data_IF_629147540370
#
_entry.id   IF_629147540370
#
_cell.length_a   1.000
_cell.length_b   1.000
_cell.length_c   1.000
_cell.angle_alpha   90.00
_cell.angle_beta   90.00
_cell.angle_gamma   90.00
#
_symmetry.space_group_name_H-M   'P 1'
#
loop_
_entity.id
_entity.type
_entity.pdbx_description
1 polymer ?
#
# COMPACT_ATOMS: atom_id res chain seq x y z
N UNK A 1 30.00 -5.52 -22.41
CA UNK A 1 29.30 -6.39 -21.43
C UNK A 1 28.06 -6.07 -20.63
N UNK A 2 27.03 -6.88 -20.84
CA UNK A 2 25.63 -6.95 -20.23
C UNK A 2 26.25 -7.26 -18.80
N UNK A 3 25.87 -5.95 -17.81
CA UNK A 3 25.65 -5.82 -16.70
C UNK A 3 24.43 -6.83 -16.43
N UNK A 4 24.32 -8.06 -15.86
CA UNK A 4 23.29 -8.46 -15.22
C UNK A 4 22.19 -7.61 -14.69
N UNK A 5 20.94 -7.11 -15.41
CA UNK A 5 20.74 -6.22 -14.73
C UNK A 5 19.70 -7.28 -13.31
N UNK A 6 19.85 -6.84 -12.14
CA UNK A 6 19.39 -7.34 -11.25
C UNK A 6 17.98 -7.26 -10.87
N UNK A 7 17.38 -8.34 -10.34
CA UNK A 7 15.92 -8.43 -10.68
C UNK A 7 15.46 -6.79 -10.01
N UNK A 8 14.54 -6.26 -10.56
CA UNK A 8 14.18 -5.25 -9.36
C UNK A 8 13.30 -4.85 -8.87
N UNK A 9 13.42 -4.07 -7.77
CA UNK A 9 12.44 -4.07 -6.69
C UNK A 9 11.18 -3.31 -6.96
N UNK A 10 9.91 -4.28 -6.51
CA UNK A 10 8.31 -4.27 -7.40
C UNK A 10 8.08 -3.28 -6.63
N UNK A 11 7.00 -2.30 -6.58
CA UNK A 11 5.83 -1.49 -5.73
C UNK A 11 4.74 -1.56 -6.41
N UNK A 12 3.99 -1.49 -5.49
CA UNK A 12 2.39 -1.92 -5.95
C UNK A 12 2.13 -0.87 -5.50
N UNK A 13 0.70 -0.14 -6.23
CA UNK A 13 0.11 0.41 -5.50
C UNK A 13 -1.23 0.04 -6.17
N UNK A 14 -2.59 -0.10 -6.04
CA UNK A 14 -3.87 -0.59 -6.28
C UNK A 14 -5.10 0.58 -5.64
N UNK A 15 -6.37 0.82 -6.54
CA UNK A 15 -7.17 1.24 -6.41
C UNK A 15 -7.56 2.35 -8.30
N UNK A 16 -8.61 2.36 -7.50
CA UNK A 16 -9.35 3.64 -9.00
C UNK A 16 -8.44 4.52 -9.47
N UNK A 17 -8.20 4.59 -10.23
CA UNK A 17 -7.21 5.59 -11.08
C UNK A 17 -8.04 7.03 -11.23
N UNK A 18 -7.77 7.81 -10.46
CA UNK A 18 -8.46 9.17 -9.96
C UNK A 18 -7.76 10.46 -8.92
N UNK A 19 -7.82 11.04 -9.49
CA UNK A 19 -7.30 12.47 -8.53
C UNK A 19 -7.28 12.39 -7.00
N UNK A 20 -7.61 11.84 -6.46
CA UNK A 20 -7.82 11.06 -5.10
C UNK A 20 -7.07 10.02 -4.06
N UNK A 21 -6.70 9.12 -5.61
CA UNK A 21 -5.86 8.23 -4.77
C UNK A 21 -4.59 8.36 -5.21
N UNK A 22 -4.00 9.73 -5.65
CA UNK A 22 -2.89 10.30 -5.78
C UNK A 22 -1.66 9.49 -6.53
N UNK A 23 -1.84 8.49 -7.18
CA UNK A 23 -0.76 7.83 -7.90
C UNK A 23 0.52 8.71 -8.42
N UNK A 24 -0.02 9.92 -8.92
CA UNK A 24 0.94 11.56 -9.26
C UNK A 24 2.28 11.13 -8.65
N UNK A 25 2.07 11.43 -7.20
CA UNK A 25 2.60 11.70 -6.31
C UNK A 25 3.21 10.49 -6.08
N UNK A 26 3.32 9.28 -6.42
CA UNK A 26 3.78 8.00 -6.10
C UNK A 26 4.95 7.95 -7.29
N UNK A 27 4.40 8.39 -8.64
CA UNK A 27 5.38 8.56 -9.78
C UNK A 27 6.42 9.60 -9.96
N UNK A 28 6.39 10.87 -8.47
CA UNK A 28 6.77 11.34 -8.51
C UNK A 28 8.07 11.28 -7.29
N UNK A 29 7.51 10.35 -6.70
CA UNK A 29 8.43 10.01 -5.56
C UNK A 29 9.70 9.32 -5.94
N UNK A 30 9.09 8.12 -6.82
CA UNK A 30 9.68 7.06 -7.52
C UNK A 30 11.24 7.84 -7.91
N UNK A 31 10.75 8.82 -9.06
CA UNK A 31 11.54 9.55 -10.04
C UNK A 31 12.63 10.38 -9.49
N UNK A 32 12.41 10.41 -7.89
CA UNK A 32 13.44 11.00 -7.27
C UNK A 32 14.39 10.31 -6.36
N UNK A 33 13.48 8.84 -6.08
CA UNK A 33 14.66 7.77 -5.41
C UNK A 33 15.98 7.88 -5.77
N UNK A 34 16.60 7.29 -4.81
CA UNK A 34 17.98 6.97 -5.14
C UNK A 34 18.38 5.73 -5.73
N UNK A 35 17.71 4.62 -5.87
CA UNK A 35 17.38 3.41 -6.76
C UNK A 35 16.49 3.21 -8.04
N UNK A 36 15.78 4.81 -8.00
CA UNK A 36 14.72 4.84 -9.78
C UNK A 36 14.99 4.01 -10.82
N UNK A 37 16.22 3.56 -10.93
CA UNK A 37 16.59 2.92 -12.21
C UNK A 37 16.07 1.04 -11.90
N UNK A 38 15.95 0.82 -10.86
CA UNK A 38 16.07 -0.72 -10.20
C UNK A 38 14.66 -0.85 -9.67
N UNK A 39 14.00 0.18 -9.76
CA UNK A 39 12.22 0.02 -9.01
C UNK A 39 11.12 -0.39 -10.55
N UNK A 40 10.32 -1.15 -10.28
CA UNK A 40 9.28 -1.34 -11.33
C UNK A 40 8.49 -1.13 -10.39
N UNK A 41 6.95 -0.01 -11.13
CA UNK A 41 5.97 0.24 -10.72
C UNK A 41 5.04 -0.42 -11.12
N UNK A 42 3.87 -1.43 -10.62
CA UNK A 42 2.59 -1.68 -10.49
C UNK A 42 1.63 -0.81 -9.91
N UNK A 43 0.44 -0.14 -11.08
CA UNK A 43 -0.72 0.77 -10.46
C UNK A 43 -1.13 -0.69 -10.93
N UNK A 44 -2.33 -1.02 -9.96
CA UNK A 44 -3.50 -2.17 -9.63
C UNK A 44 -4.68 -1.21 -10.02
N UNK A 45 -5.79 -1.04 -11.27
CA UNK A 45 -6.70 -0.37 -11.49
C UNK A 45 -7.00 0.29 -12.45
N UNK A 46 -8.43 0.86 -12.56
CA UNK A 46 -9.40 1.25 -13.51
C UNK A 46 -9.41 2.84 -13.42
N UNK A 47 -9.54 3.72 -14.17
CA UNK A 47 -10.10 4.86 -13.72
C UNK A 47 -10.06 6.08 -15.07
N UNK A 48 -10.49 7.21 -14.95
CA UNK A 48 -10.12 8.38 -15.40
C UNK A 48 -9.05 9.38 -16.41
N UNK A 49 -8.09 9.18 -14.87
CA UNK A 49 -6.65 9.33 -15.45
C UNK A 49 -5.80 8.20 -15.58
N UNK A 50 -6.23 7.35 -16.05
CA UNK A 50 -5.48 6.01 -16.40
C UNK A 50 -3.95 6.74 -17.94
N UNK A 51 -4.85 7.61 -18.89
CA UNK A 51 -3.84 7.37 -19.67
C UNK A 51 -2.79 9.25 -19.22
N UNK A 52 -3.15 9.82 -18.14
CA UNK A 52 -2.55 10.71 -17.51
C UNK A 52 -1.36 10.06 -17.12
N UNK A 53 -1.51 9.12 -16.22
CA UNK A 53 -0.57 8.15 -15.87
C UNK A 53 0.16 7.69 -16.50
N UNK A 54 -0.45 6.92 -17.62
CA UNK A 54 0.55 6.10 -18.39
C UNK A 54 1.62 7.29 -19.16
N UNK A 55 1.49 8.37 -19.65
CA UNK A 55 1.96 9.18 -20.19
C UNK A 55 3.31 9.64 -19.44
N UNK A 56 2.69 10.42 -17.45
CA UNK A 56 3.54 10.50 -16.91
C UNK A 56 4.64 9.69 -16.30
N UNK A 57 4.22 8.36 -16.26
CA UNK A 57 5.44 6.96 -16.27
C UNK A 57 6.59 7.20 -17.17
N UNK A 58 5.39 6.88 -18.33
CA UNK A 58 6.61 7.06 -19.36
C UNK A 58 7.66 8.48 -19.79
N UNK A 59 7.17 9.38 -18.85
CA UNK A 59 8.05 10.77 -19.25
C UNK A 59 9.08 10.64 -17.70
N UNK A 60 9.03 10.08 -16.97
CA UNK A 60 9.33 10.10 -15.36
C UNK A 60 10.12 8.88 -14.99
N UNK A 61 9.97 7.90 -15.25
CA UNK A 61 10.40 6.63 -14.71
C UNK A 61 11.46 6.19 -15.56
N UNK A 62 12.58 5.44 -15.17
CA UNK A 62 13.53 4.86 -15.76
C UNK A 62 13.21 3.31 -16.29
N UNK A 63 12.43 2.65 -15.76
CA UNK A 63 11.87 1.49 -15.92
C UNK A 63 9.87 1.57 -16.44
N UNK A 64 9.75 0.82 -17.54
CA UNK A 64 8.04 0.99 -17.83
C UNK A 64 7.41 0.38 -16.53
N UNK A 65 6.69 1.49 -16.18
CA UNK A 65 5.48 1.13 -15.50
C UNK A 65 4.38 0.19 -15.86
N UNK A 66 3.57 -1.05 -15.29
CA UNK A 66 2.34 -1.65 -15.72
C UNK A 66 1.17 -1.01 -14.46
N UNK A 67 0.52 -0.36 -15.57
CA UNK A 67 -0.61 0.41 -15.03
C UNK A 67 -1.85 0.15 -15.68
N UNK A 68 -2.73 -0.67 -15.35
CA UNK A 68 -4.43 -0.93 -15.83
C UNK A 68 -5.23 -2.13 -14.81
N UNK A 69 -5.54 -2.64 -15.39
CA UNK A 69 -7.00 -3.58 -14.74
C UNK A 69 -6.48 -4.98 -14.29
N UNK A 70 -6.85 -5.60 -13.26
CA UNK A 70 -6.31 -6.80 -12.70
C UNK A 70 -7.29 -7.36 -11.95
N UNK A 71 -8.05 -8.58 -12.25
CA UNK A 71 -9.31 -9.41 -11.55
C UNK A 71 -8.69 -9.42 -9.94
N UNK A 72 -9.74 -9.65 -9.10
CA UNK A 72 -9.62 -9.65 -7.94
C UNK A 72 -8.85 -11.30 -7.85
N UNK A 73 -9.39 -12.06 -8.28
CA UNK A 73 -8.66 -13.59 -7.86
C UNK A 73 -6.76 -13.61 -8.20
N UNK A 74 -6.43 -12.42 -9.33
CA UNK A 74 -5.19 -12.37 -9.44
C UNK A 74 -4.50 -11.80 -8.53
N UNK A 75 -5.23 -10.93 -7.94
CA UNK A 75 -4.53 -9.31 -7.38
C UNK A 75 -3.56 -10.67 -5.65
N UNK A 76 -4.19 -11.24 -5.36
CA UNK A 76 -2.92 -11.98 -3.89
C UNK A 76 -1.58 -12.45 -4.95
N UNK A 77 -1.71 -12.97 -6.16
CA UNK A 77 -0.72 -13.22 -6.41
C UNK A 77 0.35 -12.04 -6.93
N UNK A 78 -0.04 -10.73 -7.38
CA UNK A 78 0.17 -9.80 -7.82
C UNK A 78 0.94 -9.13 -6.40
N UNK A 79 0.23 -9.12 -5.59
CA UNK A 79 0.81 -8.70 -4.23
C UNK A 79 2.01 -9.36 -3.64
N UNK A 80 1.97 -10.49 -3.57
CA UNK A 80 3.25 -11.49 -2.98
C UNK A 80 4.05 -11.83 -4.36
N UNK A 81 4.04 -10.97 -5.05
CA UNK A 81 5.03 -10.78 -6.21
C UNK A 81 6.17 -9.63 -6.02
N UNK A 82 5.39 -8.71 -5.36
CA UNK A 82 5.80 -7.30 -5.12
C UNK A 82 6.81 -7.80 -3.63
N UNK A 83 7.45 -6.52 -3.79
CA UNK A 83 8.27 -6.33 -2.23
C UNK A 83 7.81 -5.12 -1.21
N UNK A 84 6.92 -4.24 -2.04
CA UNK A 84 6.62 -3.30 -1.56
C UNK A 84 5.23 -2.38 -1.71
N UNK A 85 4.04 -2.17 -0.41
CA UNK A 85 3.17 -1.37 -1.04
C UNK A 85 3.24 0.13 -0.84
N UNK A 86 2.73 0.70 -1.53
CA UNK A 86 2.74 1.96 -1.91
C UNK A 86 0.94 2.41 -1.86
N UNK A 87 0.58 3.61 -1.31
CA UNK A 87 -1.25 4.14 -0.61
C UNK A 87 -0.70 5.40 -0.33
N UNK A 88 -0.84 6.22 -1.72
CA UNK A 88 -0.41 7.86 -2.07
C UNK A 88 -1.98 8.82 -1.51
N UNK A 89 -3.04 7.98 -1.06
CA UNK A 89 -4.21 8.61 -1.51
C UNK A 89 -4.28 9.57 -0.11
N UNK A 90 -5.16 10.59 -0.80
CA UNK A 90 -5.27 11.53 -0.21
C UNK A 90 -6.70 12.01 0.54
N UNK A 91 -7.60 10.57 0.11
CA UNK A 91 -8.82 10.39 0.92
C UNK A 91 -9.35 8.88 0.64
N UNK A 92 -9.08 8.25 1.34
CA UNK A 92 -10.13 7.04 1.39
C UNK A 92 -10.74 6.63 3.03
N UNK A 93 -11.83 6.25 2.72
CA UNK A 93 -12.55 5.54 4.28
C UNK A 93 -12.23 4.22 5.11
N UNK A 94 -11.64 2.95 3.87
CA UNK A 94 -11.80 1.65 3.98
C UNK A 94 -10.18 1.38 4.34
N UNK A 95 -9.82 1.79 3.03
CA UNK A 95 -8.28 1.52 2.56
C UNK A 95 -8.42 -0.15 2.74
N UNK A 96 -9.28 -1.10 2.12
CA UNK A 96 -8.91 -2.33 1.89
C UNK A 96 -7.61 -2.88 1.11
N UNK A 97 -7.45 -2.03 -0.01
CA UNK A 97 -5.89 -2.28 -0.74
C UNK A 97 -4.68 -2.28 0.24
N UNK A 98 -4.81 -1.56 1.20
CA UNK A 98 -3.61 -1.50 2.60
C UNK A 98 -3.96 -3.08 3.35
N UNK A 99 -5.30 -3.13 3.38
CA UNK A 99 -5.40 -4.39 4.36
C UNK A 99 -5.06 -5.64 3.39
N UNK A 100 -5.12 -5.58 2.50
CA UNK A 100 -4.81 -7.32 1.17
C UNK A 100 -3.48 -7.10 0.89
N UNK A 101 -2.68 -5.97 1.11
CA UNK A 101 -1.22 -5.54 0.65
C UNK A 101 -0.27 -6.62 2.30
N UNK A 102 -1.05 -5.81 3.20
CA UNK A 102 -0.25 -6.44 4.67
C UNK A 102 -0.78 -7.76 5.00
N UNK A 103 -1.93 -8.39 4.23
CA UNK A 103 -2.11 -9.78 4.52
C UNK A 103 -1.27 -10.64 3.54
N UNK A 104 -0.88 -10.24 2.70
CA UNK A 104 0.46 -10.49 1.86
C UNK A 104 1.82 -10.51 2.37
N UNK A 105 2.04 -9.91 3.55
CA UNK A 105 3.10 -9.83 3.74
C UNK A 105 4.22 -8.68 3.29
N UNK A 106 3.23 -7.78 2.42
CA UNK A 106 3.85 -6.30 2.11
C UNK A 106 3.70 -5.26 3.29
N UNK A 107 4.91 -4.56 3.42
CA UNK A 107 4.95 -3.37 4.46
C UNK A 107 4.56 -2.30 3.45
N UNK A 108 3.54 -1.67 3.95
CA UNK A 108 2.53 -0.14 2.82
C UNK A 108 3.53 0.62 3.52
N UNK A 109 3.70 1.61 2.56
CA UNK A 109 4.11 3.11 3.12
C UNK A 109 3.16 3.99 2.79
N UNK A 110 2.40 4.94 3.29
CA UNK A 110 0.86 4.96 3.48
C UNK A 110 0.71 6.61 3.58
N UNK A 111 0.02 7.51 3.02
CA UNK A 111 0.04 9.18 2.88
C UNK A 111 -0.96 9.07 4.43
N UNK A 112 -0.42 10.09 5.23
CA UNK A 112 -1.21 10.86 5.69
C UNK A 112 -1.24 11.79 5.72
N UNK A 113 -3.25 11.85 5.61
CA UNK A 113 -3.75 12.75 5.08
C UNK A 113 -5.26 12.88 5.79
N UNK A 114 -5.42 13.84 6.66
CA UNK A 114 -6.51 14.78 7.39
C UNK A 114 -8.42 13.58 6.31
N UNK A 115 -7.85 13.45 5.37
CA UNK A 115 -9.16 12.74 4.45
C UNK A 115 -8.88 11.68 4.22
N UNK A 116 -7.99 10.89 5.04
CA UNK A 116 -7.80 9.25 4.98
C UNK A 116 -7.47 8.63 6.56
N UNK A 117 -8.94 7.49 6.31
CA UNK A 117 -8.31 6.51 7.58
C UNK A 117 -6.87 5.71 7.10
N UNK A 118 -6.16 5.41 6.07
CA UNK A 118 -5.40 4.71 6.08
C UNK A 118 -4.01 4.61 7.07
N UNK A 119 -3.64 5.77 7.59
CA UNK A 119 -2.47 5.82 8.48
C UNK A 119 -2.44 5.03 9.59
N UNK A 120 -4.10 4.54 10.08
CA UNK A 120 -4.40 3.74 11.29
C UNK A 120 -3.36 2.51 11.09
N UNK A 121 -3.05 2.12 10.20
CA UNK A 121 -2.41 0.60 9.17
C UNK A 121 -1.02 1.53 9.28
N UNK A 122 -0.36 1.80 9.87
CA UNK A 122 0.97 2.37 9.85
C UNK A 122 1.52 1.50 11.24
N UNK A 123 2.49 0.18 11.14
CA UNK A 123 2.92 0.02 12.37
C UNK A 123 4.39 0.36 13.06
N UNK A 124 4.80 1.15 11.79
CA UNK A 124 6.00 1.67 12.07
C UNK A 124 6.32 3.29 11.49
N UNK A 125 6.93 4.13 11.80
CA UNK A 125 7.55 5.20 11.33
C UNK A 125 7.57 5.56 9.65
N UNK A 126 8.50 4.50 9.43
CA UNK A 126 9.13 4.06 7.47
C UNK A 126 7.74 3.93 7.27
N UNK A 127 6.77 3.09 7.78
CA UNK A 127 5.31 2.97 7.12
C UNK A 127 4.40 4.61 6.66
N UNK A 128 4.55 5.73 6.65
CA UNK A 128 4.16 6.87 7.29
C UNK A 128 4.74 7.90 6.42
N UNK A 129 4.02 8.82 5.58
CA UNK A 129 4.80 10.05 5.25
C UNK A 129 3.64 10.98 5.08
N UNK A 130 3.82 12.37 4.95
CA UNK A 130 2.99 13.23 5.17
C UNK A 130 2.40 13.57 3.22
N UNK A 131 1.18 13.75 3.26
CA UNK A 131 0.65 13.43 1.66
C UNK A 131 1.33 15.25 1.06
N UNK A 132 1.49 15.03 -0.37
CA UNK A 132 2.06 16.42 -0.80
C UNK A 132 3.21 16.55 -0.59
N UNK A 133 4.45 15.37 -0.26
CA UNK A 133 5.65 15.05 -0.04
C UNK A 133 6.22 14.45 -0.51
N UNK A 134 6.02 13.76 -1.70
CA UNK A 134 6.98 12.78 -2.75
C UNK A 134 8.38 12.84 -2.49
N UNK A 135 9.20 13.95 -1.97
CA UNK A 135 10.28 13.62 -1.46
C UNK A 135 10.37 12.84 -0.35
N UNK A 136 9.58 12.88 0.74
CA UNK A 136 9.58 11.84 1.67
C UNK A 136 9.35 10.58 1.54
N UNK A 137 8.26 10.50 0.78
CA UNK A 137 7.57 9.06 0.24
C UNK A 137 8.61 8.44 -0.60
N UNK A 138 9.92 9.02 -1.11
CA UNK A 138 11.37 8.72 -1.94
C UNK A 138 12.21 8.02 -1.10
N UNK A 139 11.92 9.12 0.08
CA UNK A 139 13.11 8.91 1.28
C UNK A 139 12.64 7.41 2.07
N UNK A 140 11.50 7.32 1.98
CA UNK A 140 10.78 5.82 2.76
C UNK A 140 11.21 4.81 1.35
N UNK A 141 11.14 4.86 0.97
CA UNK A 141 11.12 3.67 -0.59
C UNK A 141 12.72 3.54 -0.80
N UNK A 142 13.82 4.65 -0.19
CA UNK A 142 14.95 4.16 -0.43
C UNK A 142 15.50 3.64 0.83
N UNK A 143 14.45 4.00 2.12
CA UNK A 143 15.13 3.06 2.93
C UNK A 143 14.85 2.10 3.35
N UNK A 144 13.88 1.55 2.43
CA UNK A 144 13.19 0.08 2.42
C UNK A 144 13.90 -0.37 1.61
N UNK A 145 14.34 -0.37 0.39
CA UNK A 145 15.19 -1.09 -0.50
C UNK A 145 16.99 -1.09 -0.15
N UNK A 146 17.17 -0.40 0.95
CA UNK A 146 18.70 -0.41 1.68
C UNK A 146 18.45 -1.50 2.72
N UNK A 147 17.53 -1.80 3.58
CA UNK A 147 17.14 -2.10 4.85
C UNK A 147 15.86 -3.60 4.33
N UNK A 148 16.64 -4.67 3.52
CA UNK A 148 15.96 -5.67 2.93
C UNK A 148 15.36 -6.57 4.52
N UNK A 149 16.43 -6.71 5.48
CA UNK A 149 16.30 -7.67 6.58
C UNK A 149 14.86 -7.49 7.42
N UNK A 150 14.68 -5.79 7.77
CA UNK A 150 14.01 -4.78 7.96
C UNK A 150 12.51 -5.05 7.69
N UNK A 151 12.60 -4.91 6.19
CA UNK A 151 11.42 -5.22 4.92
C UNK A 151 11.02 -6.42 5.13
N UNK A 152 11.92 -7.71 5.32
CA UNK A 152 11.07 -8.63 5.87
C UNK A 152 10.81 -8.94 7.06
N UNK A 153 11.06 -8.75 7.45
CA UNK A 153 11.02 -8.78 9.81
C UNK A 153 9.36 -7.90 9.82
N UNK A 154 9.39 -6.53 8.79
CA UNK A 154 8.52 -6.25 8.92
C UNK A 154 7.11 -6.51 8.15
N UNK A 155 7.27 -7.15 7.33
CA UNK A 155 6.12 -7.55 6.52
C UNK A 155 5.88 -9.06 6.92
N UNK A 156 6.03 -9.72 7.75
CA UNK A 156 5.86 -10.46 8.49
C UNK A 156 4.87 -9.97 9.77
N UNK A 157 5.66 -8.99 10.52
CA UNK A 157 4.61 -8.40 11.76
C UNK A 157 3.36 -7.97 10.95
N UNK A 158 3.69 -7.32 10.10
CA UNK A 158 2.07 -6.86 9.29
C UNK A 158 0.93 -7.82 8.53
N UNK A 159 1.51 -8.76 8.09
CA UNK A 159 0.57 -9.75 7.72
C UNK A 159 0.20 -10.51 9.30
N UNK A 160 0.96 -10.83 10.12
CA UNK A 160 0.40 -11.34 11.50
C UNK A 160 -0.64 -10.21 11.93
N UNK A 161 -0.05 -9.35 11.67
CA UNK A 161 -1.52 -8.06 12.63
C UNK A 161 -2.56 -7.89 11.48
N UNK A 162 -2.36 -8.52 10.76
CA UNK A 162 -3.81 -8.32 9.59
C UNK A 162 -4.59 -9.16 10.10
N UNK A 163 -3.70 -10.84 10.42
CA UNK A 163 -4.64 -11.74 10.43
C UNK A 163 -5.20 -11.87 11.88
N UNK A 164 -4.51 -11.26 12.71
CA UNK A 164 -4.87 -11.00 14.09
C UNK A 164 -6.26 -10.01 14.26
N UNK A 165 -6.56 -8.99 13.50
CA UNK A 165 -6.59 -7.80 13.34
C UNK A 165 -8.05 -7.65 12.61
N UNK A 166 -7.64 -8.51 11.39
CA UNK A 166 -8.58 -8.23 9.94
C UNK A 166 -9.18 -9.18 9.58
N UNK A 167 -8.96 -10.54 10.25
CA UNK A 167 -9.38 -11.63 9.78
C UNK A 167 -11.38 -11.93 9.81
N UNK A 168 -12.01 -12.54 9.00
CA UNK A 168 -13.50 -12.63 9.52
C UNK A 168 -13.48 -13.45 10.42
N UNK A 169 -12.88 -14.35 10.74
CA UNK A 169 -12.85 -14.95 12.29
C UNK A 169 -12.42 -13.80 13.26
N UNK A 170 -11.68 -13.03 13.46
CA UNK A 170 -11.35 -12.03 14.30
C UNK A 170 -12.67 -11.38 14.37
N UNK A 171 -13.44 -10.36 13.03
CA UNK A 171 -14.10 -9.78 12.63
C UNK A 171 -15.48 -10.21 13.59
N UNK A 172 -15.87 -11.37 13.15
CA UNK A 172 -16.91 -12.01 13.61
C UNK A 172 -16.89 -12.78 15.09
N UNK A 173 -16.03 -12.57 15.52
CA UNK A 173 -15.48 -12.43 17.29
C UNK A 173 -16.04 -11.55 18.00
N UNK A 174 -15.36 -10.23 16.97
CA UNK A 174 -15.63 -8.87 17.86
C UNK A 174 -17.43 -8.56 17.61
N UNK A 175 -18.08 -8.86 16.82
CA UNK A 175 -19.36 -8.84 16.89
C UNK A 175 -19.92 -9.53 17.92
N UNK A 176 -19.80 -10.62 17.71
CA UNK A 176 -20.55 -11.62 19.24
C UNK A 176 -20.07 -10.98 20.49
N UNK A 177 -18.90 -10.47 20.82
CA UNK A 177 -18.64 -10.05 21.99
C UNK A 177 -19.31 -8.49 22.07
N UNK A 178 -19.60 -7.74 20.91
CA UNK A 178 -20.13 -6.55 21.00
C UNK A 178 -21.78 -7.05 21.26
N UNK A 179 -22.01 -7.46 20.71
CA UNK A 179 -23.59 -8.13 21.19
C UNK A 179 -23.77 -8.71 22.80
N UNK A 180 -22.79 -9.37 22.94
CA UNK A 180 -23.35 -10.04 24.51
C UNK A 180 -23.07 -8.97 25.28
N UNK A 181 -22.06 -7.44 25.29
CA UNK A 181 -21.72 -6.56 25.59
C UNK A 181 -22.95 -5.94 26.32
N UNK A 182 -23.90 -5.47 24.61
CA UNK A 182 -25.13 -4.95 24.45
C UNK A 182 -26.01 -5.21 25.38
N UNK A 183 -26.32 -6.59 25.11
CA UNK A 183 -27.62 -7.88 26.31
C UNK A 183 -27.10 -7.36 27.56
N UNK A 184 -26.05 -7.47 27.87
CA UNK A 184 -25.83 -7.69 29.33
C UNK A 184 -26.25 -6.01 29.62
N UNK A 185 -25.88 -5.11 28.81
CA UNK A 185 -25.68 -3.46 29.84
C UNK A 185 -27.47 -3.27 29.63
N UNK A 186 -28.27 -3.78 28.72
CA UNK A 186 -30.09 -3.84 28.83
C UNK A 186 -30.37 -4.47 29.23
N UNK A 187 -29.92 -5.44 29.74
CA UNK A 187 -30.39 -6.45 30.99
C UNK A 187 -30.18 -6.32 32.38
N UNK A 188 -29.01 -5.26 32.92
CA UNK A 188 -28.78 -4.63 34.27
C UNK A 188 -29.61 -3.13 34.26
N UNK A 189 -30.27 -2.70 33.72
CA UNK A 189 -30.91 -1.87 33.22
C UNK A 189 -32.53 -1.89 33.58
N UNK A 190 -32.61 -2.84 33.81
CA UNK A 190 -34.36 -3.67 34.29
C UNK A 190 -34.61 -3.78 36.07
#
# INVERSE_FOLDING_TARGET
GDEAAGVPFKIVASGRLSNEKNHVELIEAIARSAHAEDIHLTIAGTGPIKRKLERLARKKLARPASIGFHRNSDMPALLQSCDLLCHPSIADLESVSVIEGMACGLVPVIAKSPQSAASQFALCPESLYEVGHPEQLAAHIDWWIEHPRELNEWGQTYADHTKEHYSVESSVHQFVQMERETIAAHGAAR
#
